data_IF_799564292807
#
_entry.id   IF_799564292807
#
_cell.length_a   1.000
_cell.length_b   1.000
_cell.length_c   1.000
_cell.angle_alpha   90.00
_cell.angle_beta   90.00
_cell.angle_gamma   90.00
#
_symmetry.space_group_name_H-M   'P 1'
#
loop_
_entity.id
_entity.type
_entity.pdbx_description
1 polymer ?
#
# COMPACT_ATOMS: atom_id res chain seq x y z
N UNK A 1 -34.41 -10.99 -15.61
CA UNK A 1 -34.06 -10.09 -17.24
C UNK A 1 -33.48 -8.80 -16.80
N UNK A 2 -32.77 -9.00 -15.91
CA UNK A 2 -32.33 -6.99 -15.46
C UNK A 2 -31.91 -6.12 -17.28
N UNK A 3 -32.11 -5.50 -16.92
CA UNK A 3 -31.56 -4.24 -18.24
C UNK A 3 -30.27 -3.83 -17.91
N UNK A 4 -29.38 -3.88 -18.84
CA UNK A 4 -28.12 -3.80 -18.99
C UNK A 4 -28.00 -2.20 -19.04
N UNK A 5 -27.33 -2.06 -17.60
CA UNK A 5 -26.96 -0.72 -17.52
C UNK A 5 -26.10 -0.22 -18.80
N UNK A 6 -25.88 0.44 -19.11
CA UNK A 6 -24.58 0.97 -20.46
C UNK A 6 -23.59 1.23 -19.91
N UNK A 7 -22.34 0.17 -20.40
CA UNK A 7 -21.42 0.13 -19.88
C UNK A 7 -20.60 1.10 -21.04
N UNK A 8 -20.20 2.32 -19.81
CA UNK A 8 -19.28 3.39 -20.40
C UNK A 8 -18.46 3.17 -20.97
N UNK A 9 -17.50 3.57 -22.18
CA UNK A 9 -16.94 2.74 -22.93
C UNK A 9 -15.44 2.91 -21.82
N UNK A 10 -15.19 1.75 -22.09
CA UNK A 10 -14.01 1.03 -21.45
C UNK A 10 -12.68 1.82 -22.29
N UNK A 11 -12.35 3.46 -21.59
CA UNK A 11 -11.60 3.85 -21.95
C UNK A 11 -10.10 3.36 -21.83
N UNK A 12 -8.97 2.62 -22.99
CA UNK A 12 -8.11 2.41 -23.07
C UNK A 12 -7.03 2.59 -21.81
N UNK A 13 -6.60 1.95 -20.59
CA UNK A 13 -6.33 2.04 -19.70
C UNK A 13 -4.90 2.86 -19.97
N UNK A 14 -4.81 4.45 -19.65
CA UNK A 14 -3.97 5.13 -19.90
C UNK A 14 -3.61 4.88 -18.33
N UNK A 15 -2.01 5.23 -18.36
CA UNK A 15 -1.43 5.79 -16.75
C UNK A 15 -2.03 6.40 -15.97
N UNK A 16 -2.60 6.79 -14.86
CA UNK A 16 -3.10 7.76 -14.33
C UNK A 16 -2.04 8.71 -14.36
N UNK A 17 -3.11 10.36 -14.46
CA UNK A 17 -2.27 11.42 -14.88
C UNK A 17 -1.37 11.73 -13.22
N UNK A 18 -0.16 12.67 -13.37
CA UNK A 18 0.20 12.65 -11.96
C UNK A 18 -0.19 13.22 -10.86
N UNK A 19 -1.46 14.20 -11.50
CA UNK A 19 -2.19 14.33 -9.89
C UNK A 19 -2.59 13.16 -9.31
N UNK A 20 -3.78 12.34 -9.92
CA UNK A 20 -4.41 11.88 -9.78
C UNK A 20 -3.36 10.40 -8.54
N UNK A 21 -2.41 10.06 -9.38
CA UNK A 21 -1.19 9.11 -9.11
C UNK A 21 -0.60 9.77 -7.58
N UNK A 22 -0.45 10.99 -8.04
CA UNK A 22 0.03 11.69 -6.27
C UNK A 22 -0.93 11.51 -5.32
N UNK A 23 -2.22 12.10 -5.42
CA UNK A 23 -3.40 11.89 -4.44
C UNK A 23 -3.70 10.48 -4.27
N UNK A 24 -3.97 9.52 -5.12
CA UNK A 24 -3.65 7.91 -4.72
C UNK A 24 -2.89 7.23 -3.53
N UNK A 25 -1.61 8.07 -4.07
CA UNK A 25 -0.22 7.58 -2.99
C UNK A 25 -0.45 8.23 -1.88
N UNK A 26 -0.64 9.22 -1.61
CA UNK A 26 -1.19 10.13 0.02
C UNK A 26 -2.26 9.30 0.73
N UNK A 27 -3.30 8.80 0.25
CA UNK A 27 -4.23 8.31 0.44
C UNK A 27 -4.31 6.51 0.87
N UNK A 28 -3.33 6.26 0.08
CA UNK A 28 -2.71 4.92 0.39
C UNK A 28 -1.61 4.95 1.62
N UNK A 29 -1.01 6.28 2.20
CA UNK A 29 0.01 6.08 2.96
C UNK A 29 -0.46 6.50 4.10
N UNK A 30 -1.71 7.52 4.01
CA UNK A 30 -2.03 8.56 4.91
C UNK A 30 -3.83 8.31 5.84
N UNK A 31 -4.28 7.16 5.24
CA UNK A 31 -5.47 6.39 5.24
C UNK A 31 -5.96 5.58 5.33
N UNK A 32 -7.17 5.46 5.92
CA UNK A 32 -7.35 3.82 6.42
C UNK A 32 -8.29 3.20 4.86
N UNK A 33 -8.29 4.35 4.29
CA UNK A 33 -9.55 3.96 3.11
C UNK A 33 -8.43 2.97 2.16
N UNK A 34 -9.85 1.33 1.82
CA UNK A 34 -9.20 0.67 0.47
C UNK A 34 -8.88 0.90 -0.44
N UNK A 35 -8.61 -0.05 -1.40
CA UNK A 35 -8.21 0.39 -2.86
C UNK A 35 -9.55 0.75 -3.40
N UNK A 36 -10.41 0.10 -3.44
CA UNK A 36 -11.57 0.46 -3.96
C UNK A 36 -12.42 1.98 -3.88
N UNK A 37 -12.38 2.39 -2.44
CA UNK A 37 -12.62 3.42 -2.50
C UNK A 37 -11.51 4.48 -2.62
N UNK A 38 -10.33 4.53 -3.09
CA UNK A 38 -9.49 5.08 -3.57
C UNK A 38 -9.26 5.45 -5.29
N UNK A 39 -10.18 4.29 -5.62
CA UNK A 39 -10.01 4.13 -7.10
C UNK A 39 -11.44 5.15 -7.10
N UNK A 40 -12.47 5.15 -6.33
CA UNK A 40 -13.49 5.70 -6.35
C UNK A 40 -13.37 6.92 -6.24
N UNK A 41 -12.52 7.63 -5.73
CA UNK A 41 -11.77 9.41 -5.54
C UNK A 41 -11.15 9.60 -6.80
N UNK A 42 -10.59 8.20 -7.12
CA UNK A 42 -10.32 8.66 -8.58
C UNK A 42 -10.68 9.00 -9.54
N UNK A 43 -12.18 8.94 -9.63
CA UNK A 43 -13.43 8.62 -10.56
C UNK A 43 -12.77 7.29 -11.45
N UNK A 44 -12.61 6.14 -10.92
CA UNK A 44 -12.12 4.76 -11.73
C UNK A 44 -12.88 3.37 -10.82
N UNK A 45 -13.42 2.50 -11.70
CA UNK A 45 -13.37 1.40 -11.28
C UNK A 45 -12.33 0.90 -10.19
N UNK A 46 -12.10 -0.40 -9.62
CA UNK A 46 -11.39 -0.82 -8.49
C UNK A 46 -10.34 -1.52 -9.84
N UNK A 47 -10.55 -1.74 -10.89
CA UNK A 47 -10.23 -2.79 -11.99
C UNK A 47 -9.19 -1.68 -12.96
N UNK A 48 -9.89 -0.81 -13.41
CA UNK A 48 -9.43 0.52 -13.96
C UNK A 48 -7.77 1.39 -13.25
N UNK A 49 -8.42 1.86 -12.02
CA UNK A 49 -7.46 2.20 -10.81
C UNK A 49 -5.89 0.61 -10.73
N UNK A 50 -6.31 -0.29 -10.88
CA UNK A 50 -4.96 -1.18 -10.50
C UNK A 50 -4.34 -1.49 -11.72
N UNK A 51 -4.45 -1.37 -12.83
CA UNK A 51 -4.43 -1.63 -14.32
C UNK A 51 -3.34 -0.27 -14.38
N UNK A 52 -3.84 0.75 -14.45
CA UNK A 52 -3.66 2.36 -14.65
C UNK A 52 -2.30 2.76 -13.74
N UNK A 53 -2.89 2.45 -12.47
CA UNK A 53 -1.73 2.11 -11.04
C UNK A 53 -0.65 1.55 -11.28
N UNK A 54 -0.74 0.26 -11.59
CA UNK A 54 0.19 -0.59 -12.33
C UNK A 54 0.85 -0.10 -13.76
N UNK A 55 0.76 0.14 -14.21
CA UNK A 55 1.39 1.07 -15.24
C UNK A 55 2.31 2.30 -14.85
N UNK A 56 1.90 3.00 -13.99
CA UNK A 56 2.77 4.37 -13.61
C UNK A 56 3.76 3.71 -12.42
N UNK A 57 3.55 2.42 -11.59
CA UNK A 57 4.70 1.97 -10.64
C UNK A 57 5.03 0.84 -10.70
N UNK A 58 4.84 0.20 -11.81
CA UNK A 58 5.06 -1.33 -11.68
C UNK A 58 4.65 -2.34 -10.69
N UNK A 59 3.93 -1.81 -9.94
CA UNK A 59 3.13 -2.16 -9.01
C UNK A 59 1.70 -2.89 -8.89
N UNK A 60 0.95 -3.46 -8.32
CA UNK A 60 -0.31 -3.61 -7.63
C UNK A 60 -0.98 -2.70 -6.99
N UNK A 61 -1.65 -1.65 -6.65
CA UNK A 61 -1.73 -0.74 -5.62
C UNK A 61 -1.88 -1.06 -3.88
N UNK A 62 -1.94 -2.62 -4.19
CA UNK A 62 -1.99 -2.82 -2.43
C UNK A 62 -0.65 -3.62 -2.02
N UNK A 63 0.14 -4.30 -3.04
CA UNK A 63 1.68 -4.10 -3.20
C UNK A 63 2.33 -3.11 -2.85
N UNK A 64 1.99 -1.93 -3.67
CA UNK A 64 2.77 -0.46 -3.53
C UNK A 64 2.37 -0.07 -2.38
N UNK A 65 1.17 -0.16 -1.51
CA UNK A 65 0.80 0.11 -0.47
C UNK A 65 1.56 -0.48 0.93
N UNK A 66 2.09 -1.87 0.39
CA UNK A 66 2.43 -3.03 1.27
C UNK A 66 4.17 -2.39 1.88
N UNK A 67 4.61 -2.28 0.28
CA UNK A 67 6.11 -1.99 0.29
C UNK A 67 6.49 -0.71 1.57
N UNK A 68 5.42 0.50 0.63
CA UNK A 68 5.28 1.86 1.33
C UNK A 68 4.89 1.53 3.03
N UNK A 69 4.38 0.75 3.48
CA UNK A 69 4.63 0.48 4.92
C UNK A 69 5.90 -0.20 5.49
N UNK A 70 5.94 -1.06 4.71
CA UNK A 70 7.60 -1.68 4.96
C UNK A 70 8.88 -0.85 4.96
N UNK A 71 8.77 0.31 3.99
CA UNK A 71 9.57 1.36 4.18
C UNK A 71 9.56 2.44 5.68
N UNK A 72 8.59 2.65 5.81
CA UNK A 72 8.41 3.30 7.17
C UNK A 72 8.23 3.03 8.25
N UNK A 73 7.90 1.12 8.10
CA UNK A 73 8.20 0.08 9.51
C UNK A 73 9.84 0.20 9.37
N UNK A 74 10.95 0.10 8.37
CA UNK A 74 12.53 0.23 8.52
C UNK A 74 12.86 1.70 9.55
N UNK A 75 12.36 2.63 8.88
CA UNK A 75 12.15 4.06 9.62
C UNK A 75 11.87 4.10 11.07
N UNK A 76 10.74 3.55 11.49
CA UNK A 76 10.73 3.62 13.01
C UNK A 76 11.26 2.61 13.86
N UNK A 77 11.59 1.13 12.71
CA UNK A 77 12.21 0.13 13.44
C UNK A 77 13.84 0.70 13.67
N UNK A 78 14.83 1.90 13.19
CA UNK A 78 15.69 2.21 13.59
C UNK A 78 15.75 3.01 14.25
N UNK A 79 14.68 3.39 15.22
CA UNK A 79 14.38 3.78 16.44
C UNK A 79 14.05 3.01 18.02
N UNK A 80 13.98 3.32 18.84
CA UNK A 80 13.92 2.82 20.38
C UNK A 80 12.33 2.50 20.39
N UNK A 81 11.33 2.72 19.63
CA UNK A 81 9.96 2.47 19.45
C UNK A 81 9.40 1.22 19.83
N UNK A 82 8.52 0.24 20.38
CA UNK A 82 8.32 -0.57 20.67
C UNK A 82 7.70 -1.52 19.20
N UNK A 83 7.96 -2.72 18.63
CA UNK A 83 7.47 -3.35 17.72
C UNK A 83 5.65 -3.12 17.45
N UNK A 84 5.32 -3.22 18.91
CA UNK A 84 4.18 -3.09 18.68
C UNK A 84 3.61 -1.88 18.48
N UNK A 85 4.40 -0.88 18.71
CA UNK A 85 3.78 0.09 17.96
C UNK A 85 4.17 0.73 16.90
N UNK A 86 5.26 0.01 15.81
CA UNK A 86 5.63 0.13 15.18
C UNK A 86 4.77 -0.44 14.25
N UNK A 87 3.99 -1.77 14.79
CA UNK A 87 2.68 -2.58 13.91
C UNK A 87 1.64 -1.71 13.85
N UNK A 88 0.93 -1.05 14.58
CA UNK A 88 0.41 -0.06 14.30
C UNK A 88 -0.14 1.40 13.93
N UNK A 89 1.77 1.93 13.84
CA UNK A 89 2.52 2.96 13.16
C UNK A 89 1.99 3.18 11.68
N UNK A 90 2.39 1.32 11.22
CA UNK A 90 2.21 0.84 9.80
C UNK A 90 0.93 0.29 9.75
N UNK A 91 0.12 0.52 10.25
CA UNK A 91 -1.57 0.76 10.12
C UNK A 91 -1.87 -1.31 9.75
N UNK A 92 -1.34 -2.14 10.74
CA UNK A 92 -1.42 -3.34 11.05
C UNK A 92 -2.11 -3.72 12.25
N UNK A 93 -3.27 -4.54 12.07
CA UNK A 93 -4.13 -5.13 12.93
C UNK A 93 -3.39 -5.25 14.62
N UNK A 94 -2.32 -6.03 13.95
CA UNK A 94 -1.47 -6.66 15.58
C UNK A 94 0.06 -6.71 15.09
N UNK A 95 0.47 -7.12 16.31
CA UNK A 95 1.71 -7.43 15.67
C UNK A 95 2.38 -8.54 14.79
N UNK A 96 1.56 -9.73 15.13
CA UNK A 96 1.76 -10.70 14.74
C UNK A 96 1.61 -10.95 13.01
N UNK A 97 0.76 -10.06 12.40
CA UNK A 97 0.62 -9.66 11.84
C UNK A 97 2.08 -8.99 10.75
N UNK A 98 1.93 -8.03 11.17
CA UNK A 98 3.21 -7.04 10.70
C UNK A 98 4.46 -8.12 11.08
N UNK A 99 4.38 -9.11 11.98
CA UNK A 99 5.94 -9.53 11.68
C UNK A 99 5.72 -10.71 10.29
N UNK A 100 4.78 -11.35 10.48
CA UNK A 100 4.68 -12.15 8.91
C UNK A 100 5.09 -11.97 7.86
N UNK A 101 4.49 -10.24 7.51
CA UNK A 101 4.53 -9.73 6.42
C UNK A 101 5.68 -9.26 6.15
N UNK A 102 6.17 -8.37 7.91
CA UNK A 102 7.99 -7.72 7.84
C UNK A 102 8.70 -8.82 6.87
N UNK A 103 9.08 -10.30 7.98
CA UNK A 103 9.52 -11.63 7.60
C UNK A 103 9.70 -11.80 5.98
N UNK A 104 8.60 -11.74 5.15
CA UNK A 104 8.17 -12.20 4.30
C UNK A 104 8.55 -11.40 3.05
N UNK A 105 9.05 -10.14 3.46
CA UNK A 105 9.66 -9.06 2.77
C UNK A 105 10.89 -8.69 2.60
N UNK A 106 11.32 -8.57 3.84
CA UNK A 106 12.65 -8.28 4.13
C UNK A 106 13.57 -9.54 4.53
N UNK A 107 12.94 -10.29 4.30
CA UNK A 107 14.05 -11.62 4.86
C UNK A 107 14.09 -12.15 6.08
N UNK A 108 14.08 -11.43 6.73
CA UNK A 108 14.11 -11.40 8.38
C UNK A 108 12.91 -10.69 9.62
N UNK A 109 12.95 -11.60 10.35
CA UNK A 109 11.47 -10.83 11.51
C UNK A 109 12.11 -9.13 12.08
N UNK A 110 11.02 -8.04 12.43
CA UNK A 110 11.95 -7.31 12.75
C UNK A 110 12.59 -6.95 14.02
N UNK A 111 12.44 -7.57 14.74
CA UNK A 111 13.18 -7.91 15.88
C UNK A 111 14.96 -8.05 15.46
N UNK A 112 14.83 -9.38 14.59
CA UNK A 112 16.55 -9.32 13.99
C UNK A 112 16.90 -8.55 13.25
N UNK A 113 16.17 -7.94 12.51
CA UNK A 113 16.53 -6.31 11.69
C UNK A 113 17.13 -5.33 12.09
N UNK A 114 16.01 -4.42 13.45
CA UNK A 114 16.68 -3.74 14.89
C UNK A 114 18.04 -4.00 14.93
N UNK A 115 18.22 -5.36 15.50
CA UNK A 115 19.91 -6.05 15.82
C UNK A 115 20.70 -5.44 15.16
N UNK A 116 20.49 -5.91 13.81
CA UNK A 116 21.49 -5.69 12.46
C UNK A 116 22.07 -4.45 12.61
N UNK A 117 21.08 -3.12 12.74
CA UNK A 117 21.14 -2.30 12.49
C UNK A 117 22.11 -0.97 13.64
N UNK A 118 21.59 -2.02 14.52
CA UNK A 118 22.49 -1.22 15.62
C UNK A 118 23.72 -1.46 16.22
N UNK A 119 24.29 -2.88 14.99
CA UNK A 119 25.45 -3.30 15.42
C UNK A 119 26.42 -2.68 14.16
N UNK A 120 26.16 -1.65 13.47
CA UNK A 120 26.71 -1.41 12.14
C UNK A 120 27.20 0.46 12.80
#
# INVERSE_FOLDING_TARGET
>A
MYPGTPEAPLQTPGALTPARLRRAKELMLHSPLSIIEIAAVCNLTRSHFSRAFKVNTGLSPQAWRLLARMEKAKRLLATEAPITHVSLECGFCDQAHFTRAFSRLVGQPPKAWRQAQTLS
#
